data_IF_269462751333
#
_entry.id   IF_269462751333
#
_cell.length_a   1.000
_cell.length_b   1.000
_cell.length_c   1.000
_cell.angle_alpha   90.00
_cell.angle_beta   90.00
_cell.angle_gamma   90.00
#
_symmetry.space_group_name_H-M   'P 1'
#
loop_
_entity.id
_entity.type
_entity.pdbx_description
1 polymer ?
#
# COMPACT_ATOMS: atom_id res chain seq x y z
N UNK A 1 34.81 -33.61 14.21
CA UNK A 1 33.12 -33.69 14.42
C UNK A 1 32.90 -34.28 12.68
N UNK A 2 32.25 -35.32 12.39
CA UNK A 2 32.13 -35.50 11.18
C UNK A 2 30.77 -34.42 10.56
N UNK A 3 31.25 -33.71 9.68
CA UNK A 3 30.04 -33.19 9.19
C UNK A 3 29.39 -34.33 8.34
N UNK A 4 28.43 -35.15 8.75
CA UNK A 4 27.29 -35.62 7.76
C UNK A 4 26.96 -34.29 6.60
N UNK A 5 27.51 -34.83 5.49
CA UNK A 5 26.83 -33.90 4.69
C UNK A 5 24.93 -34.86 4.17
N UNK A 6 24.37 -33.99 4.87
CA UNK A 6 22.95 -33.73 4.67
C UNK A 6 22.74 -33.76 3.80
N UNK A 7 22.52 -34.97 2.44
CA UNK A 7 21.80 -34.77 1.15
C UNK A 7 20.70 -34.04 0.97
N UNK A 8 21.09 -32.52 0.73
CA UNK A 8 19.75 -31.79 0.77
C UNK A 8 18.75 -32.40 -0.46
N UNK A 9 17.64 -32.71 -0.18
CA UNK A 9 16.63 -33.14 -0.62
C UNK A 9 15.61 -31.78 -0.69
N UNK A 10 14.80 -31.14 -2.14
CA UNK A 10 14.17 -30.41 -1.96
C UNK A 10 12.67 -30.92 -1.18
N UNK A 11 11.66 -29.93 -0.75
CA UNK A 11 10.60 -30.42 0.00
C UNK A 11 10.20 -31.09 -0.49
N UNK A 12 9.07 -32.39 -0.19
CA UNK A 12 8.34 -32.76 -1.21
C UNK A 12 7.68 -33.78 -0.40
N UNK A 13 6.50 -34.20 -0.72
CA UNK A 13 5.37 -35.35 -0.30
C UNK A 13 4.82 -36.21 -1.10
N UNK A 14 5.44 -37.53 -1.79
CA UNK A 14 5.09 -38.19 -2.95
C UNK A 14 3.43 -38.30 -2.30
N UNK A 15 3.12 -38.96 -0.78
CA UNK A 15 2.10 -39.46 -0.13
C UNK A 15 1.06 -38.46 -0.98
N UNK A 16 0.90 -37.10 -0.26
CA UNK A 16 -0.19 -36.08 -0.51
C UNK A 16 0.04 -35.79 -1.97
N UNK A 17 1.22 -35.52 -2.95
CA UNK A 17 0.81 -35.62 -4.15
C UNK A 17 0.01 -36.53 -5.16
N UNK A 18 0.52 -37.65 -4.80
CA UNK A 18 -0.17 -38.89 -4.93
C UNK A 18 -1.79 -38.79 -4.51
N UNK A 19 -2.05 -38.35 -3.20
CA UNK A 19 -3.42 -38.67 -2.59
C UNK A 19 -4.35 -37.37 -3.12
N UNK A 20 -3.51 -35.92 -3.93
CA UNK A 20 -4.46 -35.11 -4.18
C UNK A 20 -4.78 -35.51 -6.11
N UNK A 21 -3.89 -36.54 -6.69
CA UNK A 21 -4.50 -36.89 -8.01
C UNK A 21 -5.24 -37.53 -8.13
N UNK A 22 -5.01 -38.68 -7.10
CA UNK A 22 -6.35 -39.46 -6.99
C UNK A 22 -7.59 -39.05 -6.12
N UNK A 23 -7.80 -38.16 -5.45
CA UNK A 23 -8.97 -37.76 -5.19
C UNK A 23 -9.55 -36.67 -5.74
N UNK A 24 -9.08 -36.44 -7.03
CA UNK A 24 -9.23 -35.64 -8.33
C UNK A 24 -9.99 -36.42 -9.55
N UNK A 25 -9.28 -38.07 -9.38
CA UNK A 25 -9.90 -39.00 -10.15
C UNK A 25 -11.17 -39.59 -9.59
N UNK A 26 -11.00 -40.04 -8.58
CA UNK A 26 -12.62 -40.24 -7.79
C UNK A 26 -13.48 -39.37 -7.63
N UNK A 27 -13.69 -37.84 -7.57
CA UNK A 27 -14.42 -36.78 -7.12
C UNK A 27 -14.34 -35.15 -7.91
N UNK A 28 -15.09 -34.94 -8.69
CA UNK A 28 -15.11 -33.76 -9.41
C UNK A 28 -14.96 -32.50 -8.41
N UNK A 29 -15.93 -32.71 -7.28
CA UNK A 29 -15.56 -31.44 -6.37
C UNK A 29 -14.04 -31.44 -5.97
N UNK A 30 -13.19 -32.39 -5.79
CA UNK A 30 -12.27 -32.47 -5.51
C UNK A 30 -11.07 -32.22 -6.86
N UNK A 31 -11.32 -32.17 -7.83
CA UNK A 31 -10.86 -31.00 -8.93
C UNK A 31 -11.08 -29.88 -8.86
N UNK A 32 -12.34 -29.27 -8.30
CA UNK A 32 -12.32 -27.69 -8.05
C UNK A 32 -11.43 -27.52 -6.92
N UNK A 33 -11.31 -27.99 -5.42
CA UNK A 33 -10.84 -27.82 -4.78
C UNK A 33 -9.47 -28.00 -5.11
N UNK A 34 -8.74 -28.76 -5.73
CA UNK A 34 -7.42 -28.63 -6.26
C UNK A 34 -6.96 -27.51 -6.87
N UNK A 35 -8.39 -27.45 -7.87
CA UNK A 35 -7.63 -25.70 -8.69
C UNK A 35 -7.65 -24.61 -8.34
N UNK A 36 -8.27 -24.46 -7.06
CA UNK A 36 -8.17 -23.42 -6.08
C UNK A 36 -7.01 -22.94 -5.24
N UNK A 37 -6.43 -24.25 -5.17
CA UNK A 37 -5.15 -24.01 -4.18
C UNK A 37 -3.80 -24.64 -5.14
N UNK A 38 -4.10 -25.23 -5.86
CA UNK A 38 -2.77 -26.02 -6.54
C UNK A 38 -2.76 -25.52 -8.16
N UNK A 39 -1.27 -25.19 -8.29
CA UNK A 39 -1.22 -25.13 -9.90
C UNK A 39 0.18 -26.14 -10.12
N UNK A 40 0.37 -26.39 -11.74
CA UNK A 40 0.99 -27.75 -11.79
C UNK A 40 2.68 -27.21 -11.59
N UNK A 41 3.06 -26.59 -11.63
CA UNK A 41 4.08 -26.11 -10.68
C UNK A 41 4.83 -26.16 -9.20
N UNK A 42 3.33 -26.60 -8.72
CA UNK A 42 3.28 -26.71 -7.31
C UNK A 42 3.77 -28.43 -6.91
N UNK A 43 4.07 -29.48 -8.29
CA UNK A 43 3.58 -30.37 -8.12
C UNK A 43 5.76 -30.87 -8.06
N UNK A 44 6.11 -31.41 -7.05
CA UNK A 44 7.32 -31.75 -7.14
C UNK A 44 7.93 -33.01 -8.98
N UNK A 45 6.94 -33.85 -8.43
CA UNK A 45 7.04 -34.91 -9.21
C UNK A 45 6.35 -34.54 -10.54
N UNK A 46 7.36 -34.21 -11.95
CA UNK A 46 6.58 -33.58 -12.86
C UNK A 46 5.41 -34.40 -13.55
N UNK A 47 5.82 -35.64 -13.82
CA UNK A 47 4.46 -36.40 -13.65
C UNK A 47 2.95 -36.34 -13.12
N UNK A 48 3.06 -35.86 -11.84
CA UNK A 48 1.37 -35.64 -11.50
C UNK A 48 1.20 -34.21 -11.72
N UNK A 49 2.21 -33.00 -12.05
CA UNK A 49 1.66 -31.80 -12.55
C UNK A 49 0.57 -31.77 -13.72
N UNK A 50 1.59 -32.66 -14.60
CA UNK A 50 1.15 -33.08 -16.27
C UNK A 50 -0.65 -33.71 -15.89
N UNK A 51 -0.47 -34.67 -14.98
CA UNK A 51 -1.84 -35.21 -14.69
C UNK A 51 -2.44 -34.43 -14.16
N UNK A 52 -2.38 -33.54 -13.58
CA UNK A 52 -3.43 -32.45 -12.83
C UNK A 52 -3.45 -31.34 -14.05
N UNK A 53 -2.64 -30.83 -14.48
CA UNK A 53 -3.19 -30.14 -15.99
C UNK A 53 -3.75 -31.09 -16.79
N UNK A 54 -3.73 -32.41 -17.29
CA UNK A 54 -4.71 -32.51 -18.27
C UNK A 54 -6.26 -33.22 -17.56
N UNK A 55 -6.26 -33.00 -16.48
CA UNK A 55 -7.76 -32.76 -15.26
C UNK A 55 -8.41 -32.21 -15.79
N UNK A 56 -7.56 -30.41 -14.98
CA UNK A 56 -8.12 -29.39 -15.68
C UNK A 56 -8.76 -29.04 -16.89
N UNK A 57 -8.09 -29.46 -18.23
CA UNK A 57 -8.22 -29.22 -19.20
C UNK A 57 -9.62 -29.94 -19.78
N UNK A 58 -9.48 -31.22 -18.80
CA UNK A 58 -11.03 -31.95 -19.56
C UNK A 58 -12.23 -31.72 -18.50
N UNK A 59 -11.75 -30.92 -17.48
CA UNK A 59 -12.92 -30.58 -16.44
C UNK A 59 -12.95 -29.50 -17.23
N UNK A 60 -12.46 -28.20 -17.28
CA UNK A 60 -12.68 -27.06 -18.01
C UNK A 60 -13.74 -27.42 -19.39
N UNK A 61 -13.28 -27.96 -20.08
CA UNK A 61 -13.95 -28.54 -21.52
C UNK A 61 -15.05 -28.99 -21.52
N UNK A 62 -15.80 -29.36 -20.20
CA UNK A 62 -16.92 -30.06 -19.70
C UNK A 62 -16.82 -31.95 -20.36
N UNK A 63 -15.81 -32.44 -20.34
CA UNK A 63 -15.83 -33.85 -19.57
C UNK A 63 -15.49 -34.61 -18.90
N UNK A 64 -15.94 -36.03 -18.87
CA UNK A 64 -15.86 -36.47 -17.49
C UNK A 64 -14.38 -36.73 -17.84
N UNK A 65 -13.89 -36.64 -16.19
CA UNK A 65 -12.92 -37.16 -16.07
C UNK A 65 -12.81 -38.21 -15.38
N UNK A 66 -12.26 -39.42 -16.27
CA UNK A 66 -12.29 -40.93 -15.64
C UNK A 66 -10.53 -41.57 -16.07
N UNK A 67 -10.26 -42.61 -15.89
CA UNK A 67 -8.96 -43.86 -16.49
C UNK A 67 -8.96 -43.63 -17.86
N UNK A 68 -10.16 -43.12 -18.48
CA UNK A 68 -10.40 -43.63 -19.75
C UNK A 68 -10.16 -42.17 -20.89
N UNK A 69 -10.83 -40.73 -20.25
CA UNK A 69 -11.01 -40.23 -20.92
C UNK A 69 -9.30 -39.39 -20.74
N UNK A 70 -8.65 -39.18 -19.06
CA UNK A 70 -7.18 -38.79 -18.62
C UNK A 70 -6.29 -39.85 -19.77
N UNK A 71 -6.31 -40.94 -19.85
CA UNK A 71 -5.15 -42.05 -20.75
C UNK A 71 -5.47 -41.00 -22.40
N UNK A 72 -6.23 -40.61 -22.67
CA UNK A 72 -7.09 -40.34 -23.93
C UNK A 72 -6.29 -38.80 -24.05
N UNK A 73 -6.69 -37.84 -23.07
CA UNK A 73 -5.65 -36.96 -23.17
C UNK A 73 -4.27 -36.78 -22.96
N UNK A 74 -3.65 -37.40 -22.36
CA UNK A 74 -2.30 -37.89 -21.95
C UNK A 74 -1.63 -38.15 -23.42
N UNK A 75 -2.11 -39.04 -23.65
CA UNK A 75 -1.90 -39.42 -25.33
C UNK A 75 -1.70 -38.68 -26.41
N UNK A 76 -2.87 -37.56 -26.25
CA UNK A 76 -2.75 -36.51 -26.97
C UNK A 76 -1.32 -35.16 -26.85
N UNK A 77 -1.09 -35.01 -25.75
CA UNK A 77 0.19 -34.20 -25.13
C UNK A 77 1.17 -35.23 -25.06
N UNK A 78 1.06 -36.14 -26.55
CA UNK A 78 2.63 -36.90 -26.19
C UNK A 78 3.89 -37.17 -24.76
N UNK A 79 2.81 -37.34 -23.78
CA UNK A 79 3.72 -38.09 -22.41
C UNK A 79 4.12 -39.17 -22.47
N UNK A 80 5.21 -39.55 -21.80
CA UNK A 80 5.59 -40.36 -21.98
C UNK A 80 4.95 -41.68 -21.39
N UNK A 81 4.93 -42.87 -21.77
CA UNK A 81 4.32 -44.08 -21.24
C UNK A 81 4.30 -44.94 -20.60
N UNK A 82 5.27 -44.29 -19.56
CA UNK A 82 4.97 -45.16 -17.97
C UNK A 82 4.11 -43.54 -16.94
N UNK A 83 3.69 -42.80 -17.46
CA UNK A 83 2.76 -41.47 -16.98
C UNK A 83 1.26 -41.86 -17.53
N UNK A 84 1.15 -42.25 -18.86
CA UNK A 84 0.26 -42.60 -19.57
C UNK A 84 -0.62 -43.55 -19.51
N UNK A 85 0.22 -44.83 -18.39
CA UNK A 85 -0.66 -46.40 -18.17
C UNK A 85 -1.64 -46.00 -17.35
N UNK A 86 -2.68 -47.37 -17.88
CA UNK A 86 -3.68 -46.89 -16.66
C UNK A 86 -3.57 -47.96 -15.57
N UNK A 87 -2.18 -48.81 -15.70
CA UNK A 87 -1.70 -49.17 -13.88
C UNK A 87 -1.20 -48.26 -13.40
N UNK A 88 -0.22 -47.49 -13.82
CA UNK A 88 0.03 -46.03 -12.54
C UNK A 88 -0.70 -45.22 -12.46
N UNK A 89 -1.72 -45.07 -13.54
CA UNK A 89 -3.12 -43.86 -12.78
C UNK A 89 -4.01 -44.85 -11.84
N UNK A 90 -4.50 -45.83 -12.43
CA UNK A 90 -4.94 -47.10 -11.27
C UNK A 90 -4.63 -47.04 -9.91
N UNK A 91 -2.99 -47.11 -9.87
CA UNK A 91 -2.89 -47.21 -8.32
C UNK A 91 -2.74 -45.83 -8.05
N UNK A 92 -2.84 -44.98 -8.53
CA UNK A 92 -3.17 -43.42 -7.66
C UNK A 92 -3.97 -43.70 -7.09
N UNK A 93 -5.34 -44.14 -7.59
CA UNK A 93 -6.87 -44.37 -7.11
C UNK A 93 -7.04 -45.15 -6.31
N UNK A 94 -5.94 -46.41 -6.28
CA UNK A 94 -5.91 -47.12 -4.92
C UNK A 94 -5.22 -46.88 -3.67
N UNK A 95 -4.25 -45.63 -3.72
CA UNK A 95 -3.53 -45.55 -2.85
C UNK A 95 -4.31 -44.26 -2.14
N UNK A 96 -4.99 -43.70 -2.58
CA UNK A 96 -6.17 -42.90 -2.13
C UNK A 96 -7.92 -43.72 -1.17
N UNK A 97 -8.17 -43.47 0.08
CA UNK A 97 -9.08 -44.27 0.39
C UNK A 97 -10.04 -43.17 0.92
N UNK A 98 -10.53 -42.36 0.50
CA UNK A 98 -11.02 -41.13 0.46
C UNK A 98 -10.93 -39.86 -0.30
N UNK A 99 -11.75 -39.17 -0.72
CA UNK A 99 -11.26 -37.58 -1.63
C UNK A 99 -11.71 -36.82 -0.52
N UNK A 100 -12.34 -36.69 0.25
CA UNK A 100 -12.62 -35.56 1.65
C UNK A 100 -11.94 -34.96 2.09
N UNK A 101 -10.93 -35.54 2.33
CA UNK A 101 -9.68 -34.86 2.63
C UNK A 101 -8.34 -34.14 1.59
N UNK A 102 -8.88 -34.07 0.38
CA UNK A 102 -8.06 -33.24 -0.85
C UNK A 102 -7.50 -32.34 -0.17
N UNK A 103 -8.41 -30.90 0.25
CA UNK A 103 -7.84 -30.04 0.40
C UNK A 103 -6.71 -29.86 1.76
N UNK A 104 -6.43 -30.79 2.64
CA UNK A 104 -5.19 -31.06 3.09
C UNK A 104 -4.45 -31.93 2.87
N UNK A 105 -4.34 -32.56 1.60
CA UNK A 105 -3.07 -33.20 0.82
C UNK A 105 -2.79 -31.79 -0.19
N UNK A 106 -4.11 -31.24 -0.70
CA UNK A 106 -3.00 -29.82 -1.45
C UNK A 106 -2.44 -28.61 -0.47
N UNK A 107 -2.84 -28.64 0.85
CA UNK A 107 -2.17 -27.46 1.63
C UNK A 107 -0.53 -28.12 1.75
N UNK A 108 -0.70 -29.61 1.91
CA UNK A 108 1.05 -30.24 2.18
C UNK A 108 1.42 -30.09 0.81
N UNK A 109 1.18 -30.33 -0.45
CA UNK A 109 1.86 -30.07 -1.16
C UNK A 109 2.27 -28.13 -1.60
N UNK A 110 1.23 -27.23 -1.43
CA UNK A 110 1.40 -25.74 -1.36
C UNK A 110 2.44 -25.87 -0.17
N UNK A 111 2.57 -25.79 0.66
CA UNK A 111 3.55 -25.65 1.50
C UNK A 111 4.97 -26.45 1.25
N UNK A 112 5.33 -27.37 0.96
CA UNK A 112 6.50 -27.96 0.51
C UNK A 112 6.80 -27.30 -1.18
N UNK A 113 5.97 -26.63 -2.04
CA UNK A 113 6.17 -25.67 -3.39
C UNK A 113 6.70 -24.19 -2.34
N UNK A 114 5.60 -23.98 -1.05
CA UNK A 114 6.50 -22.88 -0.94
C UNK A 114 7.78 -22.59 -0.78
N UNK A 115 8.23 -23.95 0.31
CA UNK A 115 9.44 -23.77 0.71
C UNK A 115 10.56 -24.32 -0.34
N UNK A 116 10.33 -24.82 -1.32
CA UNK A 116 10.91 -24.85 -2.46
C UNK A 116 11.18 -23.52 -3.64
N UNK A 117 9.96 -23.18 -3.96
CA UNK A 117 10.40 -21.51 -4.07
C UNK A 117 11.34 -21.00 -3.05
N UNK A 118 11.28 -20.79 -1.81
CA UNK A 118 12.07 -20.11 -0.89
C UNK A 118 13.48 -20.41 -1.26
N UNK A 119 13.99 -21.74 -1.17
CA UNK A 119 15.05 -22.45 -1.43
C UNK A 119 15.27 -21.60 -2.91
N UNK A 120 14.40 -21.59 -3.82
CA UNK A 120 15.43 -21.35 -4.89
C UNK A 120 15.94 -19.80 -4.94
N UNK A 121 15.19 -18.60 -4.45
CA UNK A 121 15.04 -17.31 -4.04
C UNK A 121 16.44 -17.41 -3.69
N UNK A 122 17.14 -17.61 -2.42
CA UNK A 122 17.59 -17.66 -1.39
C UNK A 122 18.78 -17.97 -2.07
N UNK A 123 18.96 -19.26 -3.04
CA UNK A 123 20.72 -19.79 -3.71
C UNK A 123 20.47 -18.68 -4.98
N UNK A 124 19.37 -18.06 -5.53
CA UNK A 124 19.76 -16.82 -6.39
C UNK A 124 20.35 -16.09 -5.86
N UNK A 125 19.82 -15.68 -4.40
CA UNK A 125 20.59 -13.75 -3.76
C UNK A 125 22.05 -14.93 -3.31
N UNK A 126 22.10 -15.82 -3.20
CA UNK A 126 23.72 -15.98 -2.49
C UNK A 126 24.16 -16.46 -4.17
N UNK A 127 24.01 -16.54 -5.00
CA UNK A 127 24.70 -16.78 -5.96
C UNK A 127 25.10 -15.26 -6.93
N UNK A 128 24.18 -14.49 -6.39
CA UNK A 128 24.08 -12.93 -6.95
C UNK A 128 25.58 -12.21 -5.71
N UNK A 129 25.38 -12.27 -4.54
CA UNK A 129 26.25 -11.91 -3.53
C UNK A 129 27.71 -12.77 -4.31
N UNK A 130 28.00 -13.71 -4.15
CA UNK A 130 29.40 -14.18 -4.67
C UNK A 130 29.87 -13.25 -6.08
N UNK A 131 28.79 -13.61 -7.05
CA UNK A 131 29.29 -12.95 -8.19
C UNK A 131 29.78 -11.65 -8.10
N UNK A 132 29.29 -10.86 -6.95
CA UNK A 132 29.96 -9.20 -7.33
C UNK A 132 29.87 -8.74 -8.06
N UNK A 133 28.74 -8.59 -8.97
CA UNK A 133 28.48 -8.04 -10.23
C UNK A 133 28.06 -6.59 -9.85
N UNK A 134 26.79 -7.04 -9.31
CA UNK A 134 26.03 -5.49 -9.12
C UNK A 134 26.46 -4.70 -7.53
N UNK A 135 25.16 -3.79 -7.40
CA UNK A 135 25.78 -2.70 -6.41
C UNK A 135 25.41 -3.97 -5.21
N UNK A 136 25.78 -3.37 -3.51
CA UNK A 136 24.70 -3.73 -2.33
C UNK A 136 23.46 -3.31 -2.57
N UNK A 137 23.44 -2.58 -3.32
CA UNK A 137 21.43 -1.87 -3.11
C UNK A 137 21.16 -2.42 -3.90
N UNK A 138 21.75 -2.82 -5.13
CA UNK A 138 20.79 -3.63 -6.22
C UNK A 138 20.55 -4.84 -5.51
N UNK A 139 21.18 -5.26 -5.09
CA UNK A 139 21.19 -7.06 -4.25
C UNK A 139 19.91 -6.96 -3.55
N UNK A 140 20.10 -5.82 -2.48
CA UNK A 140 19.45 -5.90 -1.22
C UNK A 140 17.75 -5.63 -2.21
N UNK A 141 17.23 -4.41 -2.82
CA UNK A 141 16.30 -4.25 -3.64
C UNK A 141 15.27 -5.64 -4.30
N UNK A 142 16.26 -6.16 -5.08
CA UNK A 142 16.02 -7.00 -5.68
C UNK A 142 15.49 -8.42 -4.63
N UNK A 143 16.41 -8.99 -3.72
CA UNK A 143 16.01 -9.52 -2.52
C UNK A 143 14.56 -9.42 -2.22
N UNK A 144 14.25 -8.09 -1.87
CA UNK A 144 13.24 -7.45 -1.08
C UNK A 144 12.24 -8.16 -1.93
N UNK A 145 11.81 -7.31 -3.67
CA UNK A 145 11.34 -8.03 -4.50
C UNK A 145 10.99 -9.84 -4.27
N UNK A 146 12.41 -9.99 -4.38
CA UNK A 146 11.68 -11.36 -4.87
C UNK A 146 10.92 -12.09 -3.46
N UNK A 147 11.38 -11.74 -2.29
CA UNK A 147 11.10 -12.31 -0.91
C UNK A 147 9.29 -12.11 -1.12
N UNK A 148 8.87 -10.78 -1.09
CA UNK A 148 7.99 -10.15 -1.51
C UNK A 148 7.20 -10.64 -2.49
N UNK A 149 7.25 -10.90 -3.32
CA UNK A 149 6.15 -11.65 -4.71
C UNK A 149 6.36 -12.97 -4.26
N UNK A 150 6.99 -13.86 -3.51
CA UNK A 150 6.84 -14.77 -2.86
C UNK A 150 5.69 -15.01 -1.48
N UNK A 151 5.71 -14.18 -0.85
CA UNK A 151 4.98 -13.45 0.22
C UNK A 151 3.26 -13.53 -0.21
N UNK A 152 3.49 -12.64 -1.63
CA UNK A 152 1.93 -11.86 -1.55
C UNK A 152 1.82 -13.25 -2.84
N UNK A 153 2.36 -14.18 -3.37
CA UNK A 153 1.44 -15.09 -4.30
C UNK A 153 0.96 -15.95 -3.03
N UNK A 154 1.60 -16.57 -1.93
CA UNK A 154 1.29 -17.22 -0.66
C UNK A 154 -0.43 -16.60 -0.55
N UNK A 155 -1.06 -14.87 -0.47
CA UNK A 155 -2.27 -14.74 -1.09
C UNK A 155 -2.62 -14.49 -2.44
N UNK A 156 -2.38 -15.61 -3.34
CA UNK A 156 -2.63 -15.97 -4.56
C UNK A 156 -4.19 -15.40 -5.02
N UNK A 157 -4.99 -14.35 -5.53
CA UNK A 157 -5.73 -13.78 -5.59
C UNK A 157 -6.58 -14.73 -5.71
N UNK A 158 -7.38 -14.55 -4.64
CA UNK A 158 -8.58 -15.21 -3.98
C UNK A 158 -10.09 -14.70 -4.41
N UNK A 159 -10.50 -15.34 -5.58
CA UNK A 159 -11.55 -15.19 -6.26
C UNK A 159 -12.51 -15.32 -4.88
N UNK A 160 -12.88 -13.59 -4.12
CA UNK A 160 -13.56 -13.89 -3.17
C UNK A 160 -14.87 -13.77 -3.91
N UNK A 161 -16.03 -14.63 -3.58
CA UNK A 161 -16.89 -14.88 -4.37
C UNK A 161 -17.84 -13.29 -3.85
N UNK A 162 -19.01 -12.71 -4.65
CA UNK A 162 -19.73 -11.93 -4.64
C UNK A 162 -20.49 -11.48 -3.38
N UNK A 163 -21.14 -12.79 -3.17
CA UNK A 163 -21.74 -13.07 -2.24
C UNK A 163 -20.75 -12.40 -0.70
N UNK A 164 -19.52 -12.90 -0.33
CA UNK A 164 -18.70 -12.60 0.30
C UNK A 164 -18.46 -11.04 0.53
N UNK A 165 -18.09 -10.55 -0.77
CA UNK A 165 -18.05 -9.16 -0.88
C UNK A 165 -19.46 -8.30 -0.29
N UNK A 166 -20.60 -8.56 -0.83
CA UNK A 166 -21.80 -7.83 0.09
C UNK A 166 -21.63 -8.51 1.05
N UNK A 167 -21.49 -9.17 1.47
CA UNK A 167 -21.63 -9.51 3.23
C UNK A 167 -20.67 -8.82 3.85
N UNK A 168 -19.51 -8.03 3.80
CA UNK A 168 -18.24 -7.34 4.05
C UNK A 168 -18.90 -5.62 4.27
N UNK A 169 -19.57 -5.56 2.94
CA UNK A 169 -19.71 -4.53 2.20
C UNK A 169 -20.99 -4.16 3.51
N UNK A 170 -21.86 -5.04 3.94
CA UNK A 170 -22.99 -4.74 4.17
C UNK A 170 -22.70 -4.48 6.24
N UNK A 171 -21.64 -5.32 6.36
CA UNK A 171 -21.12 -5.04 7.69
C UNK A 171 -20.52 -3.14 7.72
N UNK A 172 -19.46 -3.25 7.15
CA UNK A 172 -19.01 -1.94 7.14
C UNK A 172 -20.29 -0.48 7.12
N UNK A 173 -21.08 -0.80 6.14
CA UNK A 173 -22.61 0.30 6.34
C UNK A 173 -23.22 -0.02 7.43
N UNK A 174 -23.12 -1.33 8.35
CA UNK A 174 -24.07 -1.68 9.66
C UNK A 174 -22.84 -0.39 10.46
N UNK A 175 -21.55 -0.68 10.42
CA UNK A 175 -20.50 -0.29 11.28
C UNK A 175 -20.76 1.18 11.23
N UNK A 176 -20.82 1.61 10.03
CA UNK A 176 -20.96 2.95 9.92
C UNK A 176 -22.06 4.14 10.16
N UNK A 177 -23.26 3.03 10.02
CA UNK A 177 -24.96 3.76 10.60
C UNK A 177 -24.76 3.51 12.36
N UNK A 178 -23.92 3.05 13.00
CA UNK A 178 -23.83 2.71 14.40
C UNK A 178 -22.84 3.82 15.18
N UNK A 179 -22.11 4.34 13.67
CA UNK A 179 -20.99 5.67 14.51
C UNK A 179 -21.87 6.83 14.71
N UNK A 180 -21.96 8.02 15.35
CA UNK A 180 -22.70 8.83 16.10
C UNK A 180 -21.36 10.03 14.71
N UNK A 181 -21.86 10.11 13.82
CA UNK A 181 -21.02 11.09 12.61
C UNK A 181 -20.97 10.38 11.44
N UNK A 182 -20.77 11.78 10.40
CA UNK A 182 -20.44 11.54 9.34
C UNK A 182 -19.19 11.21 8.42
N UNK A 183 -17.99 10.71 9.34
CA UNK A 183 -16.56 10.42 9.61
C UNK A 183 -16.94 9.18 9.60
N UNK A 184 -16.40 8.50 8.32
CA UNK A 184 -15.98 6.80 8.36
C UNK A 184 -14.72 6.37 8.50
N UNK A 185 -13.61 7.43 7.78
CA UNK A 185 -11.80 7.52 7.87
C UNK A 185 -11.80 8.33 9.02
N UNK A 186 -10.22 8.38 8.87
CA UNK A 186 -9.34 9.04 9.86
C UNK A 186 -9.88 10.30 9.57
N UNK A 187 -10.70 11.72 10.37
CA UNK A 187 -10.60 12.58 11.09
C UNK A 187 -9.57 13.60 10.71
N UNK A 188 -9.70 14.73 9.58
CA UNK A 188 -8.75 15.58 9.75
C UNK A 188 -8.67 16.75 10.84
N UNK A 189 -9.78 16.86 11.65
CA UNK A 189 -9.71 17.89 12.36
C UNK A 189 -10.08 19.03 11.71
N UNK A 190 -10.43 18.84 10.64
CA UNK A 190 -11.84 20.11 9.70
C UNK A 190 -12.71 19.77 9.62
N UNK A 191 -13.70 19.87 10.17
CA UNK A 191 -15.18 19.38 10.85
C UNK A 191 -15.81 19.95 8.73
N UNK A 192 -15.81 20.51 8.43
CA UNK A 192 -16.32 21.06 6.55
C UNK A 192 -15.58 20.10 5.67
N UNK A 193 -14.37 19.92 5.90
CA UNK A 193 -13.77 19.08 5.26
C UNK A 193 -13.81 17.60 5.47
N UNK A 194 -14.18 17.25 6.91
CA UNK A 194 -14.56 15.78 7.27
C UNK A 194 -15.93 15.29 6.61
N UNK A 195 -17.05 16.24 6.85
CA UNK A 195 -18.26 16.37 6.53
C UNK A 195 -18.49 15.92 4.89
N UNK A 196 -17.19 16.26 4.09
CA UNK A 196 -17.55 16.13 2.62
C UNK A 196 -16.53 14.96 1.89
N UNK A 197 -15.75 14.78 2.58
CA UNK A 197 -14.67 13.53 2.52
C UNK A 197 -15.37 12.04 3.20
N UNK A 198 -16.22 12.50 4.18
CA UNK A 198 -16.35 11.36 5.40
C UNK A 198 -14.65 11.11 5.87
N UNK A 199 -13.74 11.87 6.13
CA UNK A 199 -12.70 11.58 6.64
C UNK A 199 -11.67 10.97 5.50
N UNK A 200 -10.31 10.86 5.74
CA UNK A 200 -9.05 9.82 5.24
C UNK A 200 -9.86 8.88 5.13
N UNK A 201 -9.75 8.15 3.63
CA UNK A 201 -10.13 6.85 3.47
C UNK A 201 -9.43 5.80 3.47
N UNK A 202 -9.34 4.51 4.20
CA UNK A 202 -8.05 3.69 3.67
C UNK A 202 -7.64 3.20 2.38
N UNK A 203 -6.36 2.99 1.75
CA UNK A 203 -6.26 2.84 0.76
C UNK A 203 -6.58 3.99 -0.13
N UNK A 204 -6.66 5.43 0.30
CA UNK A 204 -7.22 6.53 -0.94
C UNK A 204 -5.30 7.36 -0.91
N UNK A 205 -5.04 7.12 -2.17
CA UNK A 205 -4.00 8.67 -2.14
C UNK A 205 -4.78 9.88 -2.34
N UNK A 206 -4.71 10.83 -1.38
CA UNK A 206 -5.04 12.13 -1.19
C UNK A 206 -3.75 13.20 -1.86
N UNK A 207 -3.92 14.10 -2.72
CA UNK A 207 -2.72 15.09 -3.48
C UNK A 207 -3.56 16.43 -2.56
N UNK A 208 -2.54 16.98 -1.85
CA UNK A 208 -2.72 18.08 -1.69
C UNK A 208 -1.77 19.78 -2.22
N UNK A 209 -1.95 20.34 -3.32
CA UNK A 209 -0.85 20.87 -4.04
C UNK A 209 -1.41 22.44 -3.71
N UNK A 210 -0.47 23.18 -3.91
CA UNK A 210 -0.36 24.85 -3.92
C UNK A 210 0.70 25.40 -4.00
N UNK A 211 0.80 26.47 -4.40
CA UNK A 211 2.03 27.59 -4.63
C UNK A 211 2.60 27.55 -3.18
N UNK A 212 4.17 27.96 -3.60
CA UNK A 212 4.97 28.06 -2.35
C UNK A 212 3.66 29.31 -1.29
N UNK A 213 4.52 28.89 -0.12
CA UNK A 213 3.73 30.06 0.91
C UNK A 213 2.38 29.75 0.97
N UNK A 214 1.81 29.63 0.43
CA UNK A 214 0.11 28.81 1.04
C UNK A 214 -0.25 28.09 2.05
N UNK A 215 1.11 27.88 2.62
CA UNK A 215 0.30 26.87 3.86
C UNK A 215 0.83 25.63 3.34
N UNK A 216 0.97 24.74 2.13
CA UNK A 216 0.94 23.82 1.99
C UNK A 216 1.55 22.80 3.37
N UNK A 217 2.68 22.76 4.13
CA UNK A 217 3.11 22.03 4.93
C UNK A 217 2.64 22.11 6.28
N UNK A 218 2.24 23.30 6.46
CA UNK A 218 1.56 23.82 7.85
C UNK A 218 -0.06 23.29 8.00
N UNK A 219 -1.11 23.06 6.74
CA UNK A 219 -1.93 22.63 6.64
C UNK A 219 -1.85 21.01 7.07
N UNK A 220 -1.09 20.20 6.56
CA UNK A 220 -0.61 18.62 6.40
C UNK A 220 -0.06 17.91 8.09
N UNK A 221 0.66 19.56 8.98
CA UNK A 221 0.70 19.15 10.45
C UNK A 221 -0.05 19.36 10.85
N UNK A 222 -0.93 20.49 10.74
CA UNK A 222 -2.30 20.72 11.50
C UNK A 222 -2.99 18.88 11.59
N UNK A 223 -3.41 18.85 10.00
CA UNK A 223 -3.85 17.21 10.39
C UNK A 223 -3.18 16.18 11.07
N UNK A 224 -1.61 15.94 10.46
CA UNK A 224 -1.01 15.21 11.73
C UNK A 224 -1.00 15.08 13.17
N UNK A 225 -1.17 16.46 13.45
CA UNK A 225 -1.18 16.90 15.04
C UNK A 225 -2.62 16.47 15.45
N UNK A 226 -3.76 16.54 14.59
CA UNK A 226 -4.88 16.50 15.53
C UNK A 226 -4.76 14.66 15.13
N UNK A 227 -4.66 13.50 14.27
CA UNK A 227 -4.62 12.53 13.88
C UNK A 227 -3.71 12.00 14.99
N UNK A 228 -2.33 12.47 15.12
CA UNK A 228 -1.49 11.70 15.93
C UNK A 228 -1.69 11.99 17.44
N UNK A 229 -2.28 13.41 18.06
CA UNK A 229 -2.13 13.81 19.59
C UNK A 229 -4.22 13.75 20.07
N UNK A 230 -4.92 13.97 19.22
CA UNK A 230 -6.30 13.72 19.85
C UNK A 230 -7.06 11.96 19.27
N UNK A 231 -6.88 11.90 18.26
CA UNK A 231 -6.96 10.51 17.97
C UNK A 231 -5.83 9.37 18.39
N UNK A 232 -5.06 9.26 19.27
CA UNK A 232 -3.84 8.78 19.22
C UNK A 232 -3.58 7.74 17.97
N UNK A 233 -3.65 8.40 16.57
CA UNK A 233 -3.20 6.91 15.52
C UNK A 233 -1.98 7.02 15.14
N UNK A 234 -1.15 6.32 15.19
CA UNK A 234 0.25 6.39 14.18
C UNK A 234 0.44 7.17 13.12
N UNK A 235 1.23 8.29 13.01
CA UNK A 235 1.36 8.95 11.69
C UNK A 235 2.25 9.02 11.43
N UNK A 236 3.06 8.45 10.09
CA UNK A 236 4.31 8.84 9.36
C UNK A 236 4.36 9.89 8.74
N UNK A 237 4.99 10.95 8.76
CA UNK A 237 5.91 12.51 7.68
C UNK A 237 6.90 11.88 7.23
N UNK A 238 7.58 11.98 5.96
CA UNK A 238 8.63 11.75 5.24
C UNK A 238 8.60 13.43 4.81
N UNK A 239 9.39 13.63 5.38
CA UNK A 239 9.92 15.41 5.20
C UNK A 239 11.10 15.37 4.15
N UNK A 240 10.87 15.84 2.98
CA UNK A 240 11.92 15.89 1.70
C UNK A 240 12.87 17.28 1.64
N UNK A 241 11.59 18.16 2.36
CA UNK A 241 12.15 19.53 2.12
C UNK A 241 12.77 20.49 3.63
N UNK A 242 12.37 19.84 4.67
CA UNK A 242 12.25 20.30 6.02
C UNK A 242 12.87 19.05 6.81
N UNK A 243 14.05 19.68 7.59
CA UNK A 243 14.30 18.59 8.74
C UNK A 243 13.28 18.61 9.21
N UNK A 244 13.69 17.26 10.84
CA UNK A 244 12.76 17.29 11.89
C UNK A 244 12.17 18.10 12.71
N UNK A 245 13.55 18.58 12.62
CA UNK A 245 13.91 19.58 14.01
C UNK A 245 12.96 20.95 14.04
N UNK A 246 12.65 21.51 12.64
CA UNK A 246 11.81 22.73 11.69
C UNK A 246 10.88 22.39 12.05
N UNK A 247 10.44 20.90 11.54
CA UNK A 247 8.85 20.20 12.05
C UNK A 247 8.29 20.29 13.17
N UNK A 248 9.49 19.80 14.05
CA UNK A 248 9.22 19.94 15.48
C UNK A 248 8.65 21.12 16.36
N UNK A 249 9.14 22.06 15.54
CA UNK A 249 9.69 23.50 16.28
C UNK A 249 8.11 24.30 15.73
N UNK A 250 7.63 23.80 14.23
CA UNK A 250 6.36 24.02 13.80
C UNK A 250 4.86 23.12 14.37
N UNK A 251 5.38 22.48 15.10
CA UNK A 251 4.33 21.59 16.35
C UNK A 251 4.51 21.88 17.09
N UNK A 252 5.46 22.85 18.00
CA UNK A 252 5.28 23.54 19.26
C UNK A 252 4.48 24.55 19.16
N UNK A 253 5.18 25.47 17.67
CA UNK A 253 3.89 26.56 17.74
C UNK A 253 2.57 26.13 17.41
N UNK A 254 2.25 25.20 16.75
CA UNK A 254 0.91 24.66 16.94
C UNK A 254 0.00 24.30 17.82
N UNK A 255 1.11 23.38 18.79
CA UNK A 255 0.35 22.75 19.68
C UNK A 255 -0.06 24.13 21.20
N UNK A 256 1.28 24.73 21.33
CA UNK A 256 1.48 24.86 22.24
C UNK A 256 0.82 26.73 22.51
N UNK A 257 0.63 27.12 20.72
CA UNK A 257 -0.02 28.69 20.97
C UNK A 257 0.99 29.54 20.81
N UNK A 258 2.55 29.08 21.03
CA UNK A 258 3.51 30.13 20.86
C UNK A 258 3.80 30.74 20.03
N UNK A 259 4.16 32.16 19.47
CA UNK A 259 4.26 32.71 17.94
C UNK A 259 5.94 31.84 17.78
N UNK A 260 5.46 31.26 16.07
CA UNK A 260 6.55 31.03 15.44
C UNK A 260 7.62 31.58 15.53
N UNK A 261 7.82 33.01 15.57
CA UNK A 261 8.73 33.94 15.59
C UNK A 261 9.36 34.48 16.66
N UNK A 262 8.72 33.90 17.80
CA UNK A 262 9.16 33.73 19.17
C UNK A 262 10.08 33.13 19.24
N UNK A 263 9.54 31.64 19.12
CA UNK A 263 10.02 30.16 19.00
C UNK A 263 11.75 30.37 17.97
N UNK A 264 11.27 30.84 16.79
CA UNK A 264 12.87 30.88 16.25
C UNK A 264 14.25 31.85 16.64
N UNK A 265 13.37 33.01 17.54
CA UNK A 265 14.41 34.15 17.53
C UNK A 265 14.72 33.54 19.54
N UNK A 266 14.07 32.83 19.87
CA UNK A 266 14.29 32.57 21.37
C UNK A 266 13.71 34.00 22.35
N UNK A 267 12.68 35.06 21.83
CA UNK A 267 12.27 35.49 22.45
C UNK A 267 11.13 35.22 23.48
N UNK A 268 11.30 34.55 24.34
CA UNK A 268 9.72 33.82 25.10
C UNK A 268 9.75 34.24 26.52
N UNK A 269 8.32 34.26 26.87
CA UNK A 269 8.32 34.96 28.07
C UNK A 269 7.98 33.52 29.20
N UNK A 270 8.32 34.28 30.42
CA UNK A 270 8.04 32.95 30.98
C UNK A 270 6.54 31.53 30.82
N UNK A 271 5.78 32.38 31.31
CA UNK A 271 4.21 32.08 30.19
C UNK A 271 4.54 31.09 29.28
N UNK A 272 5.46 31.63 27.97
CA UNK A 272 5.68 30.47 26.74
C UNK A 272 6.09 29.56 27.44
N UNK A 273 7.32 29.45 28.15
CA UNK A 273 8.22 28.59 28.32
C UNK A 273 7.30 27.32 29.35
N UNK A 274 6.42 27.71 30.09
CA UNK A 274 5.29 27.12 31.03
C UNK A 274 4.29 26.39 29.58
N UNK A 275 4.00 26.80 28.82
CA UNK A 275 3.62 26.27 27.75
C UNK A 275 4.25 25.11 26.73
N UNK A 276 5.46 25.66 26.42
CA UNK A 276 5.98 24.59 25.57
C UNK A 276 6.80 23.24 26.58
N UNK A 277 6.64 23.67 27.73
CA UNK A 277 7.02 22.41 28.56
C UNK A 277 5.93 21.11 28.35
N UNK A 278 4.23 21.94 28.29
CA UNK A 278 3.09 21.56 28.52
C UNK A 278 2.97 20.40 26.83
N UNK A 279 3.28 21.41 25.73
CA UNK A 279 3.12 20.95 24.90
C UNK A 279 4.16 20.05 23.95
N UNK A 280 5.50 19.91 24.94
CA UNK A 280 6.77 18.85 24.69
C UNK A 280 6.48 17.52 25.40
N UNK A 281 4.92 17.64 26.49
CA UNK A 281 4.95 16.34 27.36
C UNK A 281 3.87 15.83 25.81
N UNK A 282 2.87 16.42 24.99
CA UNK A 282 1.80 16.04 24.40
C UNK A 282 2.43 15.74 23.13
N UNK A 283 3.21 16.25 22.37
CA UNK A 283 4.22 16.09 21.37
C UNK A 283 4.92 14.40 21.55
N UNK A 284 5.50 14.49 22.82
CA UNK A 284 6.51 13.27 23.01
C UNK A 284 5.92 12.02 23.36
N UNK A 285 4.68 12.29 23.90
CA UNK A 285 3.55 10.85 24.20
C UNK A 285 2.96 10.50 22.75
N UNK A 286 3.06 11.28 21.98
CA UNK A 286 2.50 10.69 20.66
C UNK A 286 2.70 9.98 19.75
N UNK A 287 1.88 8.89 19.12
CA UNK A 287 2.61 8.27 17.77
C UNK A 287 2.62 8.86 17.01
N UNK A 288 2.96 9.91 16.66
CA UNK A 288 4.01 10.41 15.29
C UNK A 288 5.07 10.46 15.03
N UNK A 289 5.83 10.03 13.75
CA UNK A 289 7.16 9.20 13.36
C UNK A 289 7.63 10.35 12.51
N UNK A 290 8.71 10.82 12.62
CA UNK A 290 9.25 11.90 11.85
C UNK A 290 10.42 11.45 10.48
N UNK A 291 10.16 11.16 9.21
CA UNK A 291 11.97 10.95 9.02
C UNK A 291 12.09 11.87 7.64
N UNK A 292 13.05 12.52 7.91
CA UNK A 292 13.77 13.24 7.18
C UNK A 292 14.97 12.98 6.41
N UNK A 293 14.82 11.69 5.67
CA UNK A 293 15.69 11.22 4.97
C UNK A 293 15.55 11.44 3.46
N UNK A 294 16.82 12.81 3.13
CA UNK A 294 16.77 13.40 2.22
C UNK A 294 16.84 12.52 0.32
N UNK A 295 15.87 13.01 -0.65
CA UNK A 295 16.18 11.75 -1.81
C UNK A 295 15.35 10.05 -1.58
N UNK A 296 14.75 9.89 -0.05
CA UNK A 296 14.16 8.65 -0.13
C UNK A 296 13.58 8.13 -1.50
N UNK A 297 13.80 6.98 -1.72
CA UNK A 297 13.47 5.72 -2.77
C UNK A 297 12.36 5.11 -2.34
N UNK A 298 11.23 5.34 -3.43
CA UNK A 298 9.79 4.70 -3.02
C UNK A 298 9.81 2.89 -2.52
N UNK A 299 11.32 2.26 -2.89
CA UNK A 299 11.38 1.02 -2.05
C UNK A 299 11.70 0.96 -0.85
N UNK A 300 12.31 2.15 -0.05
CA UNK A 300 12.95 2.60 0.86
C UNK A 300 12.24 2.36 2.12
N UNK A 301 11.16 3.99 1.08
CA UNK A 301 9.58 4.13 1.71
C UNK A 301 8.68 3.51 1.82
N UNK A 302 8.54 2.45 1.49
CA UNK A 302 8.04 1.03 1.37
C UNK A 302 8.26 0.10 2.70
N UNK A 303 9.48 -0.39 2.43
CA UNK A 303 10.24 -0.81 4.02
C UNK A 303 9.82 -0.35 5.02
N UNK A 304 10.60 1.02 5.04
CA UNK A 304 9.95 1.79 6.36
C UNK A 304 8.33 1.66 6.57
N UNK A 305 7.71 2.16 5.85
CA UNK A 305 5.94 1.98 5.84
C UNK A 305 5.70 0.57 6.96
N UNK A 306 6.02 -0.47 5.51
CA UNK A 306 6.15 -1.96 6.19
C UNK A 306 6.00 -1.89 7.67
N UNK A 307 7.64 -1.90 7.93
CA UNK A 307 7.68 -1.87 9.52
C UNK A 307 6.73 -0.96 10.39
N UNK A 308 6.88 0.04 10.20
CA UNK A 308 5.52 0.91 11.00
C UNK A 308 4.18 0.54 11.12
N UNK A 309 4.18 -0.01 10.47
CA UNK A 309 2.45 -0.87 9.86
C UNK A 309 2.84 -1.86 11.07
N UNK A 310 3.39 -2.71 11.00
CA UNK A 310 3.75 -3.98 11.85
C UNK A 310 3.94 -3.10 13.00
N UNK A 311 4.80 -2.77 13.68
CA UNK A 311 5.33 -2.11 14.82
C UNK A 311 4.14 -1.21 15.62
N UNK A 312 3.38 -0.05 15.33
CA UNK A 312 3.40 0.86 15.65
C UNK A 312 1.59 0.88 14.93
N UNK A 313 1.19 0.18 14.27
CA UNK A 313 -0.48 0.24 13.70
C UNK A 313 -0.85 1.14 12.70
N UNK A 314 0.58 1.83 11.81
CA UNK A 314 0.53 2.57 11.29
C UNK A 314 -1.16 3.42 10.38
N UNK A 315 -0.93 4.23 10.63
CA UNK A 315 -2.67 4.94 10.26
C UNK A 315 -2.99 5.35 9.31
N UNK A 316 -1.66 6.53 8.99
CA UNK A 316 -1.66 8.02 8.19
C UNK A 316 -0.12 8.08 7.46
N UNK A 317 -0.09 8.11 5.83
CA UNK A 317 1.35 8.65 5.52
C UNK A 317 1.38 9.89 5.08
N UNK A 318 2.42 10.74 5.73
CA UNK A 318 1.85 12.34 5.14
C UNK A 318 3.84 12.28 4.40
N UNK A 319 3.37 12.61 3.00
CA UNK A 319 4.77 13.26 2.28
C UNK A 319 4.79 14.21 1.57
N UNK A 320 5.86 15.30 2.12
CA UNK A 320 6.69 16.52 2.11
C UNK A 320 7.41 16.89 1.14
N UNK A 321 7.42 16.97 -0.37
CA UNK A 321 7.09 16.32 -1.12
C UNK A 321 7.46 16.04 -2.53
N UNK A 322 6.33 15.28 -3.38
CA UNK A 322 6.95 14.49 -4.09
C UNK A 322 7.75 14.87 -5.22
N UNK A 323 7.90 15.56 -5.75
CA UNK A 323 8.66 16.09 -6.74
C UNK A 323 10.35 16.26 -5.87
N UNK A 324 10.81 15.64 -4.22
CA UNK A 324 12.00 15.60 -3.90
C UNK A 324 12.40 14.00 -4.11
N UNK A 325 11.79 13.12 -3.93
CA UNK A 325 11.22 11.29 -3.76
C UNK A 325 12.84 11.25 -5.26
N UNK A 326 13.32 10.20 -5.38
CA UNK A 326 14.42 9.74 -6.02
C UNK A 326 13.56 8.53 -6.64
N UNK A 327 13.61 8.71 -7.99
CA UNK A 327 13.24 7.40 -9.12
C UNK A 327 14.23 6.40 -9.29
N UNK A 328 13.86 5.14 -9.55
CA UNK A 328 14.24 3.88 -10.13
C UNK A 328 15.89 4.02 -10.64
N UNK A 329 16.23 5.29 -10.82
CA UNK A 329 17.47 5.06 -11.39
C UNK A 329 17.93 4.86 -12.70
N UNK A 330 16.74 5.04 -13.70
CA UNK A 330 17.33 4.87 -15.12
C UNK A 330 17.30 6.05 -15.70
N UNK A 331 18.82 6.20 -16.16
CA UNK A 331 18.81 7.58 -16.50
C UNK A 331 18.33 8.33 -17.53
N UNK A 332 17.59 7.49 -18.36
CA UNK A 332 17.03 8.05 -19.87
C UNK A 332 15.78 8.62 -19.39
N UNK A 333 14.75 8.43 -18.39
CA UNK A 333 13.07 9.03 -18.29
C UNK A 333 13.20 10.26 -18.06
N UNK A 334 12.19 10.69 -18.38
CA UNK A 334 11.82 11.99 -18.43
C UNK A 334 11.20 12.31 -17.18
N UNK A 335 11.64 13.25 -16.23
CA UNK A 335 11.36 13.62 -14.89
C UNK A 335 9.62 13.38 -14.67
N UNK A 336 9.20 14.11 -15.77
CA UNK A 336 7.59 13.67 -15.76
C UNK A 336 6.84 12.03 -15.74
N UNK A 337 8.09 10.94 -16.06
CA UNK A 337 7.97 9.77 -15.61
C UNK A 337 8.31 9.25 -14.99
N UNK A 338 8.92 10.00 -14.62
CA UNK A 338 9.11 9.03 -12.85
C UNK A 338 8.46 9.69 -11.75
N UNK A 339 7.91 11.07 -11.87
CA UNK A 339 6.63 11.50 -11.17
C UNK A 339 5.84 10.51 -11.08
N UNK A 340 5.42 10.08 -12.48
CA UNK A 340 4.02 9.14 -12.61
C UNK A 340 4.17 7.56 -12.21
N UNK A 341 5.43 7.16 -11.94
CA UNK A 341 5.94 5.69 -11.57
C UNK A 341 6.07 5.76 -10.10
N UNK A 342 6.14 6.60 -9.62
CA UNK A 342 6.63 7.84 -8.21
C UNK A 342 5.05 7.64 -7.42
N UNK A 343 3.53 8.53 -8.58
CA UNK A 343 2.53 8.34 -8.33
C UNK A 343 1.47 7.13 -8.15
N UNK A 344 2.00 6.01 -8.75
CA UNK A 344 1.25 4.57 -9.10
C UNK A 344 1.70 3.44 -7.93
N UNK A 345 3.21 3.96 -7.69
CA UNK A 345 3.91 2.91 -6.60
C UNK A 345 3.49 3.57 -5.07
N UNK A 346 2.83 4.65 -5.10
CA UNK A 346 2.20 5.36 -3.57
C UNK A 346 1.10 5.00 -3.61
N UNK A 347 -0.07 5.06 -4.89
CA UNK A 347 -1.48 4.31 -4.93
C UNK A 347 -1.35 2.94 -3.87
N UNK A 348 -0.20 2.32 -4.87
CA UNK A 348 -0.18 0.81 -4.18
C UNK A 348 0.15 0.49 -3.01
N UNK A 349 1.21 1.42 -2.92
CA UNK A 349 1.26 1.44 -1.28
C UNK A 349 0.53 1.75 -0.11
N UNK A 350 -0.25 2.73 -0.81
CA UNK A 350 -2.03 2.73 0.14
C UNK A 350 -2.77 1.88 0.01
N UNK A 351 -2.77 0.88 -1.18
CA UNK A 351 -3.72 -0.38 -1.07
C UNK A 351 -3.16 -1.59 -0.21
N UNK A 352 -1.62 -1.54 -0.24
CA UNK A 352 -1.45 -2.59 0.34
C UNK A 352 -1.23 -2.87 1.85
N UNK A 353 -0.83 -1.22 2.44
CA UNK A 353 -1.21 -1.27 4.12
C UNK A 353 -2.15 -0.92 4.47
N UNK A 354 -3.42 -0.83 3.30
CA UNK A 354 -4.61 -0.29 3.64
C UNK A 354 -4.39 1.18 4.60
N UNK A 355 -3.43 2.00 4.28
CA UNK A 355 -3.43 3.47 4.99
C UNK A 355 -3.77 4.40 3.68
N UNK A 356 -4.31 5.38 4.14
CA UNK A 356 -4.36 6.68 3.38
C UNK A 356 -2.83 7.40 3.15
N UNK A 357 -2.70 7.99 1.92
CA UNK A 357 -1.34 8.36 1.80
C UNK A 357 -1.60 9.97 1.84
N UNK A 358 -1.21 10.93 2.25
CA UNK A 358 -1.32 12.35 2.00
C UNK A 358 0.29 13.00 0.94
N UNK A 359 -0.55 12.94 0.06
CA UNK A 359 1.02 13.50 -1.19
C UNK A 359 1.34 14.74 -1.20
N UNK A 360 1.76 15.53 -0.36
CA UNK A 360 1.93 17.40 -0.86
C UNK A 360 2.99 17.74 -2.60
N UNK A 361 2.45 18.26 -2.99
CA UNK A 361 3.02 18.45 -4.51
C UNK A 361 2.82 20.23 -5.15
N UNK A 362 3.98 20.40 -5.92
CA UNK A 362 3.77 21.93 -6.02
C UNK A 362 3.02 22.22 -7.26
N UNK A 363 2.44 22.99 -7.26
CA UNK A 363 1.60 23.94 -8.43
C UNK A 363 2.62 24.35 -9.49
N UNK A 364 2.42 24.57 -10.97
CA UNK A 364 2.74 24.95 -12.17
C UNK A 364 3.14 26.22 -11.49
N UNK A 365 4.08 26.94 -12.40
CA UNK A 365 3.89 29.06 -12.58
C UNK A 365 2.81 29.51 -13.31
N UNK A 366 2.01 28.51 -14.36
CA UNK A 366 0.80 28.88 -14.87
C UNK A 366 -0.19 29.99 -14.23
N UNK A 367 -0.41 29.10 -13.05
CA UNK A 367 -1.49 29.85 -12.06
C UNK A 367 -1.19 30.83 -12.43
N UNK A 368 0.40 31.52 -12.00
CA UNK A 368 0.34 32.80 -11.37
C UNK A 368 0.31 33.94 -12.64
N UNK A 369 0.54 33.47 -13.99
CA UNK A 369 0.04 33.99 -15.11
C UNK A 369 -1.70 33.89 -15.41
N UNK A 370 -2.58 33.91 -14.72
CA UNK A 370 -3.93 33.95 -14.54
C UNK A 370 -4.44 34.95 -14.09
N UNK A 371 -5.40 35.87 -14.05
CA UNK A 371 -5.79 36.65 -13.31
C UNK A 371 -6.28 36.35 -11.87
N UNK A 372 -6.99 35.46 -11.64
CA UNK A 372 -7.58 34.92 -10.74
C UNK A 372 -6.57 34.33 -10.00
N UNK A 373 -5.88 34.08 -9.93
CA UNK A 373 -4.77 33.06 -9.45
C UNK A 373 -4.95 31.32 -9.29
N UNK A 374 -5.81 31.23 -9.46
CA UNK A 374 -7.09 30.17 -8.72
C UNK A 374 -6.12 29.06 -9.44
N UNK A 375 -6.09 27.78 -8.41
CA UNK A 375 -5.59 26.64 -9.27
C UNK A 375 -6.65 25.90 -10.02
N UNK A 376 -6.06 24.89 -10.71
CA UNK A 376 -7.09 24.09 -11.17
C UNK A 376 -6.27 22.75 -12.08
N UNK A 377 -7.21 21.42 -11.70
CA UNK A 377 -6.43 20.12 -11.87
C UNK A 377 -4.97 20.26 -13.03
N UNK A 378 -5.71 21.41 -14.31
CA UNK A 378 -4.32 21.74 -15.60
C UNK A 378 -2.82 22.16 -14.78
N UNK A 379 -3.22 22.47 -13.48
CA UNK A 379 -1.53 22.84 -13.46
C UNK A 379 -0.70 22.07 -12.50
N UNK A 380 -1.79 21.14 -12.38
CA UNK A 380 -0.54 19.80 -12.40
C UNK A 380 0.28 19.05 -13.32
N UNK A 381 0.36 19.63 -14.35
CA UNK A 381 1.02 19.74 -15.60
C UNK A 381 2.57 18.55 -15.58
N UNK A 382 3.46 18.81 -14.62
CA UNK A 382 4.43 18.19 -14.38
C UNK A 382 4.12 16.72 -14.32
N UNK A 383 2.68 16.73 -13.81
CA UNK A 383 2.25 15.31 -12.99
C UNK A 383 0.91 14.92 -13.46
N UNK A 384 0.93 14.79 -14.70
CA UNK A 384 -0.77 14.32 -15.02
C UNK A 384 -1.31 13.17 -15.03
N UNK A 385 -0.25 12.31 -14.45
CA UNK A 385 -0.40 10.85 -13.96
C UNK A 385 -1.16 10.78 -12.90
N UNK A 386 -0.41 11.55 -11.66
CA UNK A 386 -1.02 11.77 -9.99
C UNK A 386 -2.49 12.22 -10.01
N UNK A 387 -2.62 13.20 -11.14
CA UNK A 387 -3.99 13.41 -11.07
C UNK A 387 -4.93 12.21 -11.64
N UNK A 388 -4.51 11.23 -12.58
CA UNK A 388 -5.20 10.35 -12.48
C UNK A 388 -5.05 9.16 -11.39
N UNK A 389 -4.50 8.81 -10.95
CA UNK A 389 -3.88 8.04 -9.92
C UNK A 389 -4.48 8.23 -8.23
N UNK A 390 -4.84 9.47 -8.07
CA UNK A 390 -5.10 10.17 -6.47
C UNK A 390 -6.76 9.81 -6.77
N UNK A 391 -7.24 9.90 -5.55
CA UNK A 391 -8.70 9.73 -5.41
C UNK A 391 -9.59 10.82 -4.87
N UNK A 392 -8.88 11.61 -3.98
CA UNK A 392 -8.96 12.91 -3.92
C UNK A 392 -7.86 14.04 -4.14
N UNK A 393 -8.05 14.98 -5.45
CA UNK A 393 -7.11 16.52 -4.97
C UNK A 393 -8.06 17.38 -4.41
N UNK A 394 -6.82 18.51 -3.90
CA UNK A 394 -7.20 19.08 -3.01
C UNK A 394 -6.10 20.26 -3.48
N UNK A 395 -6.51 21.73 -3.61
CA UNK A 395 -5.77 22.62 -3.77
C UNK A 395 -5.94 23.60 -2.62
N UNK A 396 -4.60 24.40 -1.86
CA UNK A 396 -4.94 25.08 -1.10
C UNK A 396 -5.05 26.76 -1.93
N UNK A 397 -5.57 27.78 -1.53
CA UNK A 397 -5.35 29.09 -1.70
C UNK A 397 -5.91 29.90 -0.99
N UNK A 398 -4.90 31.11 -1.04
CA UNK A 398 -5.54 32.07 -0.03
C UNK A 398 -5.30 33.32 -0.99
N UNK A 399 -6.70 33.78 -1.24
CA UNK A 399 -7.11 35.26 -1.92
C UNK A 399 -6.00 36.75 -1.17
N UNK A 400 -5.82 36.48 0.06
CA UNK A 400 -5.25 38.02 0.78
C UNK A 400 -3.64 37.95 0.49
N UNK A 401 -3.20 36.52 0.02
CA UNK A 401 -1.69 36.80 -0.48
C UNK A 401 -1.89 37.30 -1.77
N UNK A 402 -2.78 37.52 -2.85
CA UNK A 402 -2.55 38.19 -4.15
C UNK A 402 -3.02 39.44 -4.21
N UNK A 403 -4.47 39.59 -3.30
CA UNK A 403 -4.65 40.80 -3.59
C UNK A 403 -5.05 41.00 -1.53
N UNK A 404 -4.06 42.60 -1.55
CA UNK A 404 -4.65 42.87 -0.53
C UNK A 404 -5.79 43.37 0.26
N UNK A 405 -6.54 44.10 -0.35
CA UNK A 405 -7.42 44.53 -0.39
C UNK A 405 -8.73 43.61 -0.47
N UNK A 406 -8.59 42.08 -0.39
CA UNK A 406 -10.09 41.48 -0.71
C UNK A 406 -10.51 41.24 0.83
N UNK A 407 -11.89 41.04 0.83
CA UNK A 407 -12.65 41.24 2.13
C UNK A 407 -12.25 39.32 2.95
N UNK A 408 -11.65 38.31 2.38
CA UNK A 408 -11.56 37.15 2.54
C UNK A 408 -10.03 37.71 3.46
N UNK A 409 -9.78 37.83 4.12
CA UNK A 409 -8.43 38.49 4.62
C UNK A 409 -8.29 37.49 5.80
N UNK A 410 -6.95 36.66 5.52
CA UNK A 410 -6.92 35.08 6.76
C UNK A 410 -7.84 34.53 6.66
N UNK A 411 -8.46 33.79 5.21
CA UNK A 411 -9.47 32.98 4.74
C UNK A 411 -8.34 32.08 3.98
N UNK A 412 -8.37 30.82 3.94
CA UNK A 412 -8.07 29.85 3.60
C UNK A 412 -9.02 29.19 2.46
N UNK A 413 -8.54 28.83 1.83
CA UNK A 413 -9.56 28.48 0.90
C UNK A 413 -9.09 26.70 0.48
N UNK A 414 -9.89 25.32 0.49
CA UNK A 414 -9.47 24.19 0.51
C UNK A 414 -10.26 23.78 -0.28
N UNK A 415 -9.61 23.92 -1.74
CA UNK A 415 -10.65 23.25 -2.96
C UNK A 415 -10.48 21.89 -3.22
N UNK A 416 -11.86 21.21 -2.85
CA UNK A 416 -11.95 19.87 -3.67
C UNK A 416 -11.93 19.64 -5.25
N UNK A 417 -10.78 19.66 -5.94
CA UNK A 417 -10.96 19.59 -7.12
C UNK A 417 -11.48 18.65 -7.93
N UNK A 418 -11.14 17.31 -7.23
CA UNK A 418 -11.28 15.83 -7.42
C UNK A 418 -11.56 14.80 -6.31
N UNK A 419 -12.53 14.03 -6.21
CA UNK A 419 -12.83 13.28 -5.42
C UNK A 419 -13.96 11.79 -5.88
N UNK A 420 -13.30 11.05 -5.68
CA UNK A 420 -13.62 9.58 -6.53
C UNK A 420 -15.24 9.07 -5.90
N UNK A 421 -15.55 9.61 -4.40
CA UNK A 421 -16.78 8.74 -4.06
C UNK A 421 -17.20 9.88 -2.84
N UNK A 422 -17.22 11.44 -3.98
CA UNK A 422 -18.00 12.23 -2.68
C UNK A 422 -17.86 13.71 -3.52
N UNK A 423 -18.48 14.62 -3.64
CA UNK A 423 -19.03 16.13 -4.04
C UNK A 423 -17.41 16.72 -4.15
N UNK A 424 -17.24 17.38 -5.23
CA UNK A 424 -16.36 17.95 -5.05
C UNK A 424 -16.41 19.74 -4.28
N UNK A 425 -15.74 20.99 -4.35
CA UNK A 425 -16.28 22.09 -3.52
C UNK A 425 -14.90 22.58 -2.85
N UNK A 426 -15.32 23.93 -1.93
CA UNK A 426 -14.70 24.84 -1.54
C UNK A 426 -14.61 24.85 -0.23
N UNK A 427 -14.08 24.21 0.91
CA UNK A 427 -14.23 24.56 2.39
C UNK A 427 -13.18 25.62 2.91
N UNK A 428 -13.99 26.48 3.72
CA UNK A 428 -13.07 27.68 4.02
C UNK A 428 -12.59 27.77 5.47
N UNK A 429 -11.26 27.83 5.74
CA UNK A 429 -10.39 27.82 6.90
C UNK A 429 -10.16 29.24 7.56
N UNK A 430 -9.87 29.40 8.79
CA UNK A 430 -9.27 30.50 8.87
C UNK A 430 -8.00 30.08 8.95
N UNK A 431 -6.98 31.32 8.69
CA UNK A 431 -5.50 30.91 8.54
C UNK A 431 -4.80 31.94 10.01
N UNK A 432 -3.79 31.37 10.53
CA UNK A 432 -3.34 32.05 11.88
C UNK A 432 -1.98 31.77 11.52
N UNK A 433 -1.47 33.16 11.15
CA UNK A 433 0.33 32.90 10.44
C UNK A 433 1.12 32.94 12.14
N UNK A 434 0.84 33.54 12.66
CA UNK A 434 1.74 33.52 14.05
C UNK A 434 1.61 32.09 14.48
N UNK A 435 0.89 31.24 14.30
CA UNK A 435 0.91 29.71 14.62
C UNK A 435 1.07 28.80 13.84
N UNK A 436 1.55 29.50 12.59
CA UNK A 436 0.97 28.59 11.28
C UNK A 436 -0.18 27.25 11.64
N UNK A 437 -1.53 28.14 11.62
CA UNK A 437 -2.57 27.15 12.17
C UNK A 437 -3.56 27.62 10.97
N UNK A 438 -4.42 26.64 10.71
CA UNK A 438 -5.65 26.70 10.23
C UNK A 438 -6.79 26.30 10.89
N UNK A 439 -7.56 26.67 11.53
CA UNK A 439 -8.72 26.50 12.08
C UNK A 439 -9.77 26.50 11.54
N UNK A 440 -11.20 25.76 12.28
CA UNK A 440 -11.92 25.83 11.73
C UNK A 440 -12.57 27.57 11.81
N UNK A 441 -13.76 27.77 10.88
CA UNK A 441 -14.38 29.18 11.04
C UNK A 441 -15.82 28.83 11.88
N UNK A 442 -16.17 29.94 13.01
CA UNK A 442 -17.31 29.65 13.70
C UNK A 442 -18.49 30.05 12.87
N UNK A 443 -19.10 29.27 12.82
CA UNK A 443 -20.36 29.00 11.96
C UNK A 443 -21.33 30.90 12.81
#
# INVERSE_FOLDING_TARGET
MEETLIKRVMPNSLEAEQSVIGSMIMDQDAIVTAMEILLQEDFYHKQYGILFDAMIELYSSGQPVDLVTLQNKLKEKDVPQEVSSLEFVGELVRAVPTSANVKYYCNIVKENSMKRKLIRVTEEIENECYAGKESLESVLDKTEHDIFALLSSRTGGDYVPIRQVVMNALEKIEKASQQDGNVTGIPTGFIDLDYRTAGLQPSDLVLIAARPSMGKTAFVLNIAQYVAFHENMCTAIFSLEMSKEQLVNRLFSLESRVDAQALRTGNLSDADWAKLVEGAGIIGDSELIIDDTPGISISEMRSKCRKYKLEHDLKLIIIDYLQLMSGSGRSTDSRQQEISDISRSLKALARELNVPVLALSQLSRAVEQRPDHRPMLSDLRVSGAIEQDADVVMFIYRDDYYNKDTELKGISEIIIAKQRNGPIGTVNLAWLPEYTKFANLER
#
